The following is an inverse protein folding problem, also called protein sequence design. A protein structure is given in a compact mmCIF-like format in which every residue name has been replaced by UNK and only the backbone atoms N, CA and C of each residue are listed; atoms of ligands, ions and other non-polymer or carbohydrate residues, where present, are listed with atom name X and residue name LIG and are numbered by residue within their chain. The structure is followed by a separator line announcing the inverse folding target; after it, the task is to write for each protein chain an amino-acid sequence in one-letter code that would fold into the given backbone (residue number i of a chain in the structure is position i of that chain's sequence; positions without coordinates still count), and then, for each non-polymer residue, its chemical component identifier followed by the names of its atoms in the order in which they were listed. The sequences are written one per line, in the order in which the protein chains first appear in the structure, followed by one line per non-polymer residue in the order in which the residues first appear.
data_IF_280206321726
#
_entry.id   IF_280206321726
#
_cell.length_a   1.000
_cell.length_b   1.000
_cell.length_c   1.000
_cell.angle_alpha   90.00
_cell.angle_beta   90.00
_cell.angle_gamma   90.00
#
_symmetry.space_group_name_H-M   'P 1'
#
loop_
_entity.id
_entity.type
_entity.pdbx_description
1 polymer ?
#
# COMPACT_ATOMS: atom_id res chain seq x y z
N UNK A 1 13.15 -1.52 62.03
CA UNK A 1 13.34 -1.11 60.92
C UNK A 1 12.72 -1.09 59.37
N UNK A 2 12.58 -2.63 59.36
CA UNK A 2 11.57 -2.80 57.63
C UNK A 2 10.33 -2.34 57.40
N UNK A 3 9.51 -1.42 58.41
CA UNK A 3 8.20 -1.43 58.87
C UNK A 3 8.12 0.39 58.07
N UNK A 4 9.68 0.70 58.80
CA UNK A 4 9.71 2.09 57.91
C UNK A 4 10.24 2.11 56.47
N UNK A 5 10.62 1.50 55.96
CA UNK A 5 11.92 1.24 54.48
C UNK A 5 9.98 0.90 53.47
N UNK A 6 8.87 0.22 53.79
CA UNK A 6 8.35 -0.02 53.46
C UNK A 6 7.14 1.09 53.02
N UNK A 7 6.71 2.17 53.62
CA UNK A 7 6.11 2.93 53.45
C UNK A 7 6.45 4.32 52.45
N UNK A 8 7.59 4.12 51.71
CA UNK A 8 8.75 5.15 50.88
C UNK A 8 8.67 4.25 49.46
N UNK A 9 7.79 3.06 49.90
CA UNK A 9 7.88 2.27 48.65
C UNK A 9 7.37 2.71 47.16
N UNK A 10 5.50 3.00 47.81
CA UNK A 10 4.99 3.64 46.81
C UNK A 10 4.98 5.03 46.30
N UNK A 11 5.94 5.96 47.41
CA UNK A 11 6.32 7.02 47.20
C UNK A 11 7.79 7.20 45.88
N UNK A 12 8.79 6.41 45.81
CA UNK A 12 9.55 5.74 44.89
C UNK A 12 9.08 5.50 43.58
N UNK A 13 7.97 4.31 44.00
CA UNK A 13 7.15 4.10 42.31
C UNK A 13 6.78 5.26 41.36
N UNK A 14 5.93 6.14 42.43
CA UNK A 14 5.57 6.86 41.79
C UNK A 14 6.19 7.84 41.40
N UNK A 15 7.24 8.36 42.19
CA UNK A 15 8.55 9.38 41.36
C UNK A 15 8.67 8.66 40.55
N UNK A 16 9.35 7.20 40.08
CA UNK A 16 9.98 6.44 38.72
C UNK A 16 8.67 7.07 37.99
N UNK A 17 7.68 6.43 37.89
CA UNK A 17 6.54 6.79 37.49
C UNK A 17 6.28 8.09 36.60
N UNK A 18 6.77 9.04 37.38
CA UNK A 18 6.20 10.48 36.90
C UNK A 18 7.72 11.11 36.18
N UNK A 19 9.26 10.63 36.64
CA UNK A 19 10.28 11.10 35.71
C UNK A 19 10.00 10.30 34.80
N UNK A 20 9.88 8.57 34.52
CA UNK A 20 9.33 7.65 33.37
C UNK A 20 8.63 8.96 31.92
N UNK A 21 7.26 9.18 32.85
CA UNK A 21 6.33 9.59 31.89
C UNK A 21 6.88 11.13 31.70
N UNK A 22 7.74 12.08 32.43
CA UNK A 22 8.14 12.99 32.11
C UNK A 22 9.51 12.57 30.73
N UNK A 23 10.11 11.94 31.23
CA UNK A 23 10.98 11.70 30.46
C UNK A 23 10.47 11.10 28.48
N UNK A 24 9.32 10.41 28.79
CA UNK A 24 8.58 10.09 27.61
C UNK A 24 7.78 10.98 26.93
N UNK A 25 7.46 12.42 27.52
CA UNK A 25 7.01 13.51 27.52
C UNK A 25 8.00 14.23 26.61
N UNK A 26 9.15 14.40 27.69
CA UNK A 26 10.01 15.30 26.79
C UNK A 26 10.66 14.79 25.66
N UNK A 27 10.95 13.26 25.34
CA UNK A 27 11.50 12.86 23.95
C UNK A 27 10.80 12.86 23.28
N UNK A 28 9.28 13.06 23.65
CA UNK A 28 8.30 13.41 22.36
C UNK A 28 8.35 14.48 21.79
N UNK A 29 8.36 15.53 23.00
CA UNK A 29 8.18 16.93 22.69
C UNK A 29 10.10 17.66 22.28
N UNK A 30 10.74 17.12 22.65
CA UNK A 30 12.32 17.07 22.13
C UNK A 30 12.97 16.05 21.71
N UNK A 31 12.49 15.81 20.65
CA UNK A 31 12.87 15.54 19.10
C UNK A 31 13.79 16.22 18.79
N UNK A 32 15.06 15.74 18.62
CA UNK A 32 16.27 16.63 18.93
C UNK A 32 15.99 17.36 17.19
N UNK A 33 15.75 18.76 17.03
CA UNK A 33 16.33 19.19 15.93
C UNK A 33 16.98 18.86 14.74
N UNK A 34 16.75 17.67 13.77
CA UNK A 34 17.62 16.90 12.80
C UNK A 34 17.28 17.67 11.62
N UNK A 35 17.80 17.76 10.77
CA UNK A 35 17.94 18.36 9.18
C UNK A 35 16.98 18.29 8.37
N UNK A 36 16.05 19.23 8.80
CA UNK A 36 14.74 18.81 8.05
C UNK A 36 14.82 18.56 6.26
N UNK A 37 13.78 17.86 6.30
CA UNK A 37 13.29 17.94 4.82
C UNK A 37 14.03 19.29 4.23
N UNK A 38 15.38 19.75 3.84
CA UNK A 38 15.68 21.04 3.05
C UNK A 38 15.20 21.12 1.63
N UNK A 39 13.26 21.24 1.97
CA UNK A 39 13.19 21.81 0.48
C UNK A 39 13.53 23.37 -0.29
N UNK A 40 14.54 23.72 0.54
CA UNK A 40 15.24 25.18 0.40
C UNK A 40 14.27 26.42 0.89
N UNK A 41 13.84 26.34 1.56
CA UNK A 41 12.30 27.09 1.83
C UNK A 41 12.95 28.04 3.13
N UNK A 42 14.11 28.50 3.68
CA UNK A 42 14.72 29.78 4.11
C UNK A 42 14.52 31.01 3.60
N UNK A 43 13.03 31.46 2.60
CA UNK A 43 12.93 32.17 2.22
C UNK A 43 11.52 32.95 2.22
N UNK A 44 10.63 31.55 1.97
CA UNK A 44 9.09 31.96 2.16
C UNK A 44 8.18 31.93 3.93
N UNK A 45 9.14 33.42 4.20
CA UNK A 45 8.58 34.30 5.75
C UNK A 45 7.14 34.32 5.20
N UNK A 46 6.12 33.78 5.70
CA UNK A 46 4.36 34.65 6.00
C UNK A 46 3.61 34.20 5.05
N UNK A 47 3.80 33.11 4.34
CA UNK A 47 2.88 32.32 3.41
C UNK A 47 2.48 31.02 4.20
N UNK A 48 0.73 30.26 4.48
CA UNK A 48 0.57 29.45 4.54
C UNK A 48 0.49 28.40 3.73
N UNK A 49 1.42 27.49 4.13
CA UNK A 49 2.23 26.30 3.08
C UNK A 49 0.64 25.14 2.30
N UNK A 50 -0.45 25.35 3.20
CA UNK A 50 -1.46 24.70 2.79
C UNK A 50 -2.46 25.42 2.02
N UNK A 51 -2.04 26.80 1.73
CA UNK A 51 -2.54 27.80 0.61
C UNK A 51 -2.26 28.49 -0.53
N UNK A 52 -0.99 27.46 -0.40
CA UNK A 52 0.09 27.72 -1.93
C UNK A 52 -0.33 27.06 -3.03
N UNK A 53 -0.84 27.99 -4.05
CA UNK A 53 -0.65 27.10 -5.64
C UNK A 53 -0.49 26.28 -6.60
N UNK A 54 -1.08 24.89 -6.48
CA UNK A 54 -0.64 24.16 -7.21
C UNK A 54 0.59 23.92 -7.98
N UNK A 55 0.63 25.51 -8.85
CA UNK A 55 1.86 25.83 -9.62
C UNK A 55 3.44 25.72 -8.59
N UNK A 56 3.25 26.25 -7.42
CA UNK A 56 4.18 26.81 -6.69
C UNK A 56 4.67 25.58 -6.03
N UNK A 57 3.49 24.36 -5.27
CA UNK A 57 4.23 23.46 -5.07
C UNK A 57 4.75 22.30 -5.75
N UNK A 58 4.51 22.39 -7.08
CA UNK A 58 5.21 21.50 -7.80
C UNK A 58 6.39 21.87 -8.34
N UNK A 59 6.77 23.48 -8.17
CA UNK A 59 8.62 23.65 -8.39
C UNK A 59 9.11 23.34 -7.03
N UNK A 60 8.51 23.36 -5.73
CA UNK A 60 9.04 23.24 -4.77
C UNK A 60 9.84 21.88 -4.86
N UNK A 61 8.93 20.61 -5.18
CA UNK A 61 9.30 19.17 -5.01
C UNK A 61 9.61 18.72 -6.20
N UNK A 62 10.04 19.64 -7.35
CA UNK A 62 10.57 18.88 -8.35
C UNK A 62 12.30 18.43 -8.04
N UNK A 63 12.61 19.25 -7.24
CA UNK A 63 14.36 18.76 -7.02
C UNK A 63 14.30 17.32 -6.18
N UNK A 64 12.92 17.40 -5.33
CA UNK A 64 13.27 15.61 -4.60
C UNK A 64 11.98 14.71 -4.83
N UNK A 65 11.06 14.93 -5.39
CA UNK A 65 10.28 13.99 -6.29
C UNK A 65 9.89 14.00 -7.84
N UNK A 66 9.28 13.22 -7.99
CA UNK A 66 8.87 12.88 -9.45
C UNK A 66 7.46 12.51 -9.57
N UNK A 67 7.22 13.97 -10.23
CA UNK A 67 5.13 14.22 -10.20
C UNK A 67 4.76 14.17 -11.03
N UNK A 68 3.78 13.27 -10.65
CA UNK A 68 2.43 12.64 -11.43
C UNK A 68 1.13 13.23 -11.36
N UNK A 69 0.50 13.11 -12.91
CA UNK A 69 -0.75 14.25 -12.92
C UNK A 69 -1.88 13.46 -13.09
N UNK A 70 -2.88 14.06 -13.32
CA UNK A 70 -4.29 12.32 -13.35
C UNK A 70 -4.29 12.45 -15.00
N UNK A 71 -4.82 12.31 -15.73
CA UNK A 71 -5.35 11.84 -16.82
C UNK A 71 -6.54 12.04 -16.68
N UNK A 72 -7.91 11.84 -15.91
CA UNK A 72 -9.10 12.31 -15.94
C UNK A 72 -9.78 13.69 -15.39
N UNK A 73 -9.23 14.31 -14.62
CA UNK A 73 -8.86 15.57 -14.28
C UNK A 73 -8.42 16.47 -15.01
N UNK A 74 -9.58 17.58 -15.41
CA UNK A 74 -9.09 19.18 -15.95
C UNK A 74 -7.46 19.37 -15.65
N UNK A 75 -7.56 19.18 -14.27
CA UNK A 75 -6.17 20.46 -13.39
C UNK A 75 -5.06 19.18 -13.43
N UNK A 76 -5.16 18.08 -13.82
CA UNK A 76 -4.08 17.06 -13.30
C UNK A 76 -4.44 16.99 -11.89
N UNK A 77 -5.01 17.65 -10.84
CA UNK A 77 -5.22 16.48 -9.44
C UNK A 77 -5.75 15.25 -9.36
N UNK A 78 -5.27 14.55 -8.39
CA UNK A 78 -6.16 13.41 -7.75
C UNK A 78 -7.75 13.37 -8.14
N UNK A 79 -8.12 12.54 -8.20
CA UNK A 79 -9.78 12.45 -7.92
C UNK A 79 -10.25 11.62 -7.07
N UNK A 80 -11.57 12.41 -6.48
CA UNK A 80 -11.87 11.97 -5.15
C UNK A 80 -12.60 10.26 -5.38
N UNK A 81 -12.82 9.42 -4.58
CA UNK A 81 -13.89 8.34 -4.60
C UNK A 81 -14.75 8.33 -3.60
N UNK A 82 -15.90 8.55 -4.35
CA UNK A 82 -17.43 8.57 -3.55
C UNK A 82 -18.25 7.29 -2.93
N UNK A 83 -18.01 6.56 -2.43
CA UNK A 83 -18.86 5.54 -1.23
C UNK A 83 -20.03 6.25 -1.09
N UNK A 84 -20.81 7.14 -1.47
CA UNK A 84 -22.21 7.52 -1.39
C UNK A 84 -22.24 8.02 0.43
N UNK A 85 -23.03 7.07 0.88
CA UNK A 85 -23.52 7.03 2.57
C UNK A 85 -22.73 6.87 3.31
N UNK A 86 -21.54 6.56 2.75
CA UNK A 86 -20.26 5.40 3.96
C UNK A 86 -19.13 5.81 3.13
N UNK A 87 -18.08 6.16 4.21
CA UNK A 87 -16.24 6.57 4.06
C UNK A 87 -15.66 5.24 3.98
N UNK A 88 -14.20 5.21 3.11
CA UNK A 88 -13.42 4.28 3.54
C UNK A 88 -12.23 4.65 3.33
N UNK A 89 -11.02 3.77 3.69
CA UNK A 89 -9.70 4.13 3.23
C UNK A 89 -9.54 2.92 2.53
N UNK A 90 -7.70 3.21 2.26
CA UNK A 90 -7.06 2.14 1.93
C UNK A 90 -8.04 1.63 0.53
N UNK A 91 -8.58 2.04 -0.92
CA UNK A 91 -9.36 1.41 -1.73
C UNK A 91 -8.64 1.06 -2.74
N UNK A 92 -9.02 -0.08 -3.70
CA UNK A 92 -9.03 -0.53 -4.59
C UNK A 92 -9.95 -0.53 -6.05
N UNK A 93 -9.22 -0.51 -7.26
CA UNK A 93 -9.95 -0.10 -8.24
C UNK A 93 -9.49 -0.75 -9.37
N UNK A 94 -10.65 -1.30 -9.75
CA UNK A 94 -10.05 -2.50 -11.10
C UNK A 94 -11.44 -2.38 -11.78
N UNK A 95 -11.02 -2.39 -13.09
CA UNK A 95 -12.12 -2.31 -14.52
C UNK A 95 -12.98 -3.47 -14.40
N UNK A 96 -14.42 -2.77 -14.62
CA UNK A 96 -15.04 -3.69 -14.54
C UNK A 96 -15.43 -4.83 -15.65
N UNK A 97 -15.72 -6.01 -15.18
CA UNK A 97 -15.70 -7.17 -16.17
C UNK A 97 -16.49 -7.29 -17.98
N UNK A 98 -17.31 -6.22 -17.45
CA UNK A 98 -18.68 -6.74 -18.77
C UNK A 98 -18.97 -5.21 -19.20
N UNK A 99 -18.97 -4.03 -18.15
CA UNK A 99 -19.61 -2.85 -18.49
C UNK A 99 -18.23 -1.33 -18.40
N UNK A 100 -18.59 -1.13 -19.95
CA UNK A 100 -17.56 -0.76 -20.24
C UNK A 100 -17.88 1.07 -19.51
N UNK A 101 -16.57 1.49 -19.38
CA UNK A 101 -16.57 2.78 -18.51
C UNK A 101 -16.89 2.73 -17.14
N UNK A 102 -16.97 1.51 -16.37
CA UNK A 102 -17.55 1.33 -15.07
C UNK A 102 -16.15 0.23 -14.40
N UNK A 103 -16.02 0.54 -13.02
CA UNK A 103 -15.41 -0.09 -12.40
C UNK A 103 -15.45 -0.56 -11.04
N UNK A 104 -15.07 -1.56 -10.46
CA UNK A 104 -15.49 -1.75 -9.19
C UNK A 104 -14.37 -1.17 -8.28
N UNK A 105 -14.65 -0.68 -7.33
CA UNK A 105 -13.88 0.15 -6.46
C UNK A 105 -14.56 -0.65 -4.49
N UNK A 106 -13.29 -0.82 -4.19
CA UNK A 106 -13.31 -0.92 -2.64
C UNK A 106 -12.75 -0.86 -1.93
N UNK A 107 -12.96 -0.61 -0.28
CA UNK A 107 -12.33 0.20 0.79
C UNK A 107 -12.37 -0.36 1.74
N UNK A 108 -11.60 -0.23 2.57
CA UNK A 108 -11.80 -0.53 4.53
C UNK A 108 -13.37 0.67 4.52
N UNK A 109 -14.53 0.02 5.56
CA UNK A 109 -15.46 1.29 5.84
C UNK A 109 -14.57 1.56 6.69
N UNK A 110 -14.73 2.98 7.35
CA UNK A 110 -14.01 3.75 8.07
C UNK A 110 -14.78 5.02 8.56
N UNK A 111 -15.64 4.92 9.16
CA UNK A 111 -16.62 6.20 9.34
C UNK A 111 -15.94 7.19 10.86
N UNK A 112 -14.98 8.00 10.82
CA UNK A 112 -14.85 8.76 11.33
C UNK A 112 -15.73 9.84 12.01
N UNK A 113 -15.33 9.66 14.11
CA UNK A 113 -16.34 10.48 14.19
C UNK A 113 -17.62 9.64 14.77
N UNK A 114 -17.91 8.54 14.50
CA UNK A 114 -19.19 7.51 15.09
C UNK A 114 -19.12 7.64 16.87
N UNK A 115 -19.63 7.63 17.45
CA UNK A 115 -19.41 7.27 18.80
C UNK A 115 -19.29 6.28 19.51
N UNK A 116 -19.01 4.56 18.65
CA UNK A 116 -18.54 3.58 18.79
C UNK A 116 -17.18 3.36 18.32
N UNK A 117 -16.12 4.09 18.53
CA UNK A 117 -14.78 4.83 18.64
C UNK A 117 -13.98 3.17 18.83
N UNK A 118 -14.74 2.64 19.37
CA UNK A 118 -14.26 0.70 19.81
C UNK A 118 -14.68 -0.51 19.16
N UNK A 119 -14.94 -0.21 17.98
CA UNK A 119 -15.53 -1.12 17.25
C UNK A 119 -14.52 -2.53 16.97
N UNK A 120 -14.26 -3.62 17.24
CA UNK A 120 -13.82 -4.77 16.85
C UNK A 120 -13.79 -5.04 15.58
N UNK A 121 -14.91 -4.74 14.72
CA UNK A 121 -15.52 -5.07 13.47
C UNK A 121 -15.03 -4.22 12.02
N UNK A 122 -14.30 -5.14 11.32
CA UNK A 122 -13.39 -4.21 10.22
C UNK A 122 -14.25 -5.49 8.98
N UNK A 123 -15.05 -4.31 8.17
CA UNK A 123 -15.61 -4.67 6.87
C UNK A 123 -15.34 -4.18 5.63
N UNK A 124 -15.16 -4.56 4.32
CA UNK A 124 -14.26 -4.05 3.31
C UNK A 124 -16.01 -3.40 2.54
N UNK A 125 -16.09 -2.30 1.92
CA UNK A 125 -17.21 -1.94 1.12
C UNK A 125 -16.60 -2.25 -0.59
N UNK A 126 -17.87 -2.73 -0.82
CA UNK A 126 -17.53 -2.60 -2.73
C UNK A 126 -18.73 -1.90 -3.44
N UNK A 127 -18.63 -0.85 -4.79
CA UNK A 127 -19.63 -1.13 -5.38
C UNK A 127 -19.04 -0.77 -6.91
N UNK A 128 -20.27 -0.76 -7.70
CA UNK A 128 -19.82 0.13 -9.14
C UNK A 128 -19.69 1.30 -9.15
N UNK A 129 -18.84 2.05 -10.26
CA UNK A 129 -18.70 3.30 -9.87
C UNK A 129 -18.27 3.68 -11.30
N UNK A 130 -18.67 4.82 -11.29
CA UNK A 130 -18.19 5.39 -12.87
C UNK A 130 -17.52 7.42 -12.53
N UNK A 131 -16.99 7.74 -13.33
CA UNK A 131 -16.63 9.23 -13.39
C UNK A 131 -17.46 10.11 -13.48
N UNK A 132 -17.81 11.20 -12.50
CA UNK A 132 -18.83 12.30 -12.40
C UNK A 132 -17.75 13.50 -12.31
N UNK A 133 -18.09 14.98 -12.53
CA UNK A 133 -17.98 15.74 -12.20
C UNK A 133 -16.78 16.05 -13.45
N UNK A 134 -16.53 15.93 -14.45
CA UNK A 134 -15.66 16.00 -15.27
C UNK A 134 -14.33 15.41 -15.14
N UNK A 135 -14.73 13.87 -14.34
CA UNK A 135 -13.23 13.22 -13.80
C UNK A 135 -13.10 13.60 -12.50
N UNK A 136 -13.54 13.99 -11.73
CA UNK A 136 -12.74 14.85 -10.37
C UNK A 136 -13.53 14.05 -9.02
N UNK A 137 -14.34 12.85 -9.73
CA UNK A 137 -15.15 11.94 -8.42
C UNK A 137 -15.49 10.50 -9.01
N UNK A 138 -14.86 9.67 -8.66
CA UNK A 138 -15.25 8.16 -9.13
C UNK A 138 -16.18 7.87 -8.02
N UNK A 139 -17.68 7.69 -8.12
CA UNK A 139 -18.39 7.41 -7.31
C UNK A 139 -19.10 6.41 -7.51
N UNK A 140 -19.90 5.61 -6.84
CA UNK A 140 -20.51 4.40 -6.82
C UNK A 140 -21.85 4.78 -7.48
N UNK A 141 -22.55 3.89 -8.58
CA UNK A 141 -23.50 3.90 -8.98
C UNK A 141 -24.87 3.48 -7.85
N UNK A 142 -24.69 2.80 -7.46
CA UNK A 142 -25.57 2.37 -6.16
C UNK A 142 -24.66 2.19 -4.71
N UNK A 143 -25.91 2.15 -3.48
CA UNK A 143 -25.34 2.35 -1.99
C UNK A 143 -24.13 1.08 -1.82
N UNK A 144 -23.08 1.16 -0.72
CA UNK A 144 -21.87 0.47 -1.19
C UNK A 144 -22.38 -1.14 -0.46
N UNK A 145 -22.09 -1.92 -1.01
CA UNK A 145 -22.41 -3.30 -0.08
C UNK A 145 -21.30 -3.78 0.35
N UNK A 146 -21.52 -4.51 1.60
CA UNK A 146 -20.20 -5.17 2.52
C UNK A 146 -19.37 -6.76 2.06
N UNK A 147 -18.56 -6.47 1.10
CA UNK A 147 -18.12 -7.70 0.99
C UNK A 147 -18.08 -9.07 1.98
N UNK A 148 -18.70 -10.36 1.68
CA UNK A 148 -18.99 -11.17 2.70
C UNK A 148 -17.53 -12.16 2.71
N UNK A 149 -16.71 -11.34 3.32
CA UNK A 149 -15.52 -12.09 4.05
C UNK A 149 -15.76 -12.20 5.33
N UNK A 150 -15.81 -13.87 5.54
CA UNK A 150 -15.97 -14.07 7.03
C UNK A 150 -14.75 -13.65 7.47
N UNK A 151 -14.80 -13.60 8.90
CA UNK A 151 -14.02 -13.86 9.99
C UNK A 151 -12.99 -15.01 10.05
N UNK A 152 -11.78 -14.30 10.29
CA UNK A 152 -10.71 -15.77 9.51
C UNK A 152 -10.47 -15.97 11.79
N UNK A 153 -10.33 -17.71 11.78
CA UNK A 153 -9.97 -18.69 12.79
C UNK A 153 -8.49 -17.98 13.04
N UNK A 154 -8.08 -17.65 14.27
CA UNK A 154 -7.14 -17.27 14.54
C UNK A 154 -6.40 -17.44 15.77
N UNK A 155 -4.85 -18.07 15.81
CA UNK A 155 -4.29 -18.44 17.30
C UNK A 155 -3.99 -16.54 18.04
N UNK A 156 -5.40 -16.62 18.35
CA UNK A 156 -5.26 -15.15 19.69
C UNK A 156 -3.93 -14.98 20.69
N UNK A 157 -4.14 -16.33 20.82
CA UNK A 157 -2.54 -16.61 21.88
C UNK A 157 -1.01 -16.10 21.80
N UNK A 158 -0.95 -15.72 20.08
CA UNK A 158 0.08 -14.80 19.37
C UNK A 158 -0.05 -13.65 19.23
N UNK A 159 -1.20 -12.97 19.58
CA UNK A 159 -1.54 -11.48 19.79
C UNK A 159 -0.72 -11.04 21.59
N UNK A 160 -0.20 -10.76 21.90
CA UNK A 160 0.53 -10.41 23.24
C UNK A 160 1.52 -9.21 23.45
N UNK A 161 1.12 -8.43 24.45
CA UNK A 161 1.50 -7.60 24.85
C UNK A 161 1.37 -6.49 23.87
N UNK A 162 2.19 -5.15 22.97
CA UNK A 162 1.76 -3.98 22.26
C UNK A 162 0.72 -4.80 21.08
N UNK A 163 0.70 -6.04 21.01
CA UNK A 163 -0.18 -6.70 19.73
C UNK A 163 -1.54 -6.86 20.42
N UNK A 164 -1.86 -6.94 21.60
CA UNK A 164 -2.71 -7.52 22.04
C UNK A 164 -4.34 -7.52 21.40
N UNK A 165 -3.99 -5.60 21.08
CA UNK A 165 -5.22 -5.32 20.53
C UNK A 165 -5.78 -6.29 18.99
N UNK A 166 -5.19 -6.54 18.41
CA UNK A 166 -5.08 -7.58 16.99
C UNK A 166 -5.80 -8.82 17.63
N UNK A 167 -5.83 -9.27 18.68
CA UNK A 167 -6.63 -10.25 19.14
C UNK A 167 -8.04 -10.32 19.26
N UNK A 168 -8.65 -9.07 19.21
CA UNK A 168 -10.08 -8.14 19.21
C UNK A 168 -10.31 -8.08 17.67
N UNK A 169 -9.76 -8.51 16.59
CA UNK A 169 -10.07 -8.03 15.48
C UNK A 169 -11.13 -8.70 14.63
N UNK A 170 -12.14 -8.15 14.19
CA UNK A 170 -12.85 -9.74 13.25
C UNK A 170 -13.00 -9.06 11.70
N UNK A 171 -12.56 -9.80 11.05
CA UNK A 171 -12.97 -9.90 9.81
C UNK A 171 -11.63 -9.18 8.95
N UNK A 172 -11.96 -8.85 7.80
CA UNK A 172 -10.83 -8.33 7.03
C UNK A 172 -10.33 -7.28 7.23
N UNK A 173 -9.01 -6.93 7.23
CA UNK A 173 -8.35 -5.75 7.70
C UNK A 173 -7.59 -5.30 6.03
N UNK A 174 -7.91 -4.10 5.28
CA UNK A 174 -7.20 -3.27 4.54
C UNK A 174 -7.25 -4.03 3.21
N UNK A 175 -8.43 -4.31 3.01
CA UNK A 175 -8.15 -5.50 1.48
C UNK A 175 -8.11 -4.62 0.41
N UNK A 176 -6.81 -5.20 -0.77
CA UNK A 176 -6.68 -4.83 -1.58
C UNK A 176 -7.13 -5.58 -3.02
N UNK A 177 -7.76 -4.85 -3.76
CA UNK A 177 -8.58 -6.23 -4.84
C UNK A 177 -7.37 -5.70 -6.07
N UNK A 178 -7.25 -6.48 -6.95
CA UNK A 178 -6.60 -6.29 -7.85
C UNK A 178 -6.61 -8.02 -8.72
N UNK A 179 -6.41 -7.55 -10.53
CA UNK A 179 -6.61 -8.53 -11.43
C UNK A 179 -5.00 -9.37 -11.31
N UNK A 180 -5.08 -11.14 -10.90
CA UNK A 180 -4.10 -11.61 -11.61
C UNK A 180 -4.14 -11.95 -13.39
N UNK A 181 -3.50 -12.80 -13.87
CA UNK A 181 -3.39 -12.91 -14.91
C UNK A 181 -4.85 -13.66 -15.59
N UNK A 182 -5.55 -14.38 -14.76
CA UNK A 182 -6.59 -15.08 -15.01
C UNK A 182 -7.86 -14.73 -14.51
N UNK A 183 -7.86 -14.26 -12.99
CA UNK A 183 -8.82 -13.87 -12.16
C UNK A 183 -8.55 -12.68 -11.36
N UNK A 184 -9.35 -11.94 -10.84
CA UNK A 184 -9.03 -10.65 -9.31
C UNK A 184 -8.95 -11.54 -8.28
N UNK A 185 -8.54 -11.37 -7.50
CA UNK A 185 -7.96 -11.44 -6.17
C UNK A 185 -8.51 -10.34 -4.92
N UNK A 186 -8.67 -10.78 -3.61
CA UNK A 186 -8.70 -9.79 -2.73
C UNK A 186 -7.37 -10.90 -2.14
N UNK A 187 -7.11 -9.45 -1.42
CA UNK A 187 -5.63 -9.85 -0.50
C UNK A 187 -6.18 -9.22 0.57
N UNK A 188 -5.88 -9.59 2.18
CA UNK A 188 -7.02 -8.84 3.47
C UNK A 188 -5.89 -9.44 4.36
N UNK A 189 -5.30 -8.15 5.41
CA UNK A 189 -4.95 -8.57 6.86
C UNK A 189 -5.75 -9.60 7.66
N UNK A 190 -5.89 -10.54 8.51
CA UNK A 190 -6.85 -10.79 9.65
C UNK A 190 -6.15 -11.11 10.49
N UNK A 191 -6.80 -12.33 11.41
CA UNK A 191 -6.43 -13.26 12.67
C UNK A 191 -5.68 -14.50 11.77
N UNK A 192 -4.61 -14.84 12.46
CA UNK A 192 -3.67 -15.68 11.89
C UNK A 192 -3.40 -16.80 12.22
N UNK A 193 -3.70 -17.84 11.75
CA UNK A 193 -3.49 -19.43 12.39
C UNK A 193 -1.94 -19.87 13.25
N UNK A 194 -0.85 -19.54 12.48
CA UNK A 194 0.64 -19.67 12.84
C UNK A 194 1.57 -18.29 13.15
N UNK A 195 0.58 -16.79 13.26
CA UNK A 195 1.10 -15.56 13.66
C UNK A 195 0.12 -15.08 14.34
N UNK A 196 0.23 -13.56 15.11
CA UNK A 196 -0.86 -13.24 15.71
C UNK A 196 -1.75 -12.40 14.50
N UNK A 197 -0.98 -11.69 13.47
CA UNK A 197 -1.98 -11.08 12.35
C UNK A 197 -1.23 -11.80 10.74
N UNK A 198 -2.00 -12.37 9.78
CA UNK A 198 -1.35 -12.71 9.16
C UNK A 198 -1.90 -11.82 7.46
N UNK A 199 -1.34 -12.19 6.64
CA UNK A 199 -2.22 -11.80 5.01
C UNK A 199 -3.03 -12.95 4.38
N UNK A 200 -4.31 -13.14 3.93
CA UNK A 200 -4.71 -13.48 3.33
C UNK A 200 -5.18 -13.50 2.12
N UNK A 201 -5.23 -14.70 1.27
CA UNK A 201 -6.19 -14.56 -0.30
C UNK A 201 -7.25 -15.14 -0.43
N UNK A 202 -8.19 -14.97 -1.43
CA UNK A 202 -9.36 -14.60 -1.81
C UNK A 202 -9.94 -14.93 -3.23
N UNK A 203 -10.35 -15.41 -3.91
CA UNK A 203 -11.44 -15.21 -5.36
C UNK A 203 -12.10 -14.18 -4.88
N UNK A 204 -11.66 -13.15 -5.49
CA UNK A 204 -12.91 -11.79 -5.53
C UNK A 204 -14.46 -12.33 -6.54
N UNK A 205 -14.25 -13.40 -7.46
CA UNK A 205 -15.50 -13.08 -8.05
C UNK A 205 -16.62 -13.76 -7.05
N UNK A 206 -16.49 -14.67 -5.95
CA UNK A 206 -16.92 -15.15 -5.06
C UNK A 206 -17.61 -14.41 -4.22
N UNK A 207 -17.35 -13.05 -4.40
CA UNK A 207 -17.43 -12.05 -3.10
C UNK A 207 -18.81 -10.78 -3.45
N UNK A 208 -18.70 -11.05 -5.38
CA UNK A 208 -19.64 -9.55 -5.63
C UNK A 208 -20.33 -10.74 -6.46
N UNK A 209 -21.33 -9.97 -7.82
CA UNK A 209 -21.98 -10.83 -8.76
C UNK A 209 -20.95 -10.15 -9.63
N UNK A 210 -20.36 -11.57 -10.56
CA UNK A 210 -19.66 -11.93 -11.11
C UNK A 210 -20.60 -12.81 -12.23
N UNK A 211 -19.84 -12.51 -13.71
CA UNK A 211 -20.55 -13.33 -14.89
C UNK A 211 -20.09 -14.80 -14.51
N UNK A 212 -21.23 -15.70 -14.67
CA UNK A 212 -21.35 -17.19 -14.30
C UNK A 212 -20.02 -17.78 -15.16
N UNK A 213 -19.99 -17.36 -16.19
CA UNK A 213 -19.04 -18.44 -17.50
C UNK A 213 -17.70 -17.92 -16.96
N UNK A 214 -17.28 -16.82 -16.19
CA UNK A 214 -15.22 -16.84 -15.47
C UNK A 214 -16.11 -17.95 -14.03
N UNK A 215 -16.45 -17.87 -13.21
CA UNK A 215 -16.56 -18.06 -12.30
C UNK A 215 -16.70 -19.84 -11.83
N UNK A 216 -17.56 -20.42 -12.98
CA UNK A 216 -16.94 -21.95 -13.07
C UNK A 216 -15.76 -22.10 -13.33
N UNK A 217 -14.91 -21.56 -13.86
CA UNK A 217 -13.35 -22.09 -13.73
C UNK A 217 -12.18 -21.45 -12.79
N UNK A 218 -11.57 -23.08 -11.66
CA UNK A 218 -11.17 -22.28 -10.65
C UNK A 218 -10.01 -22.31 -11.13
N UNK A 219 -9.40 -21.14 -10.76
CA UNK A 219 -7.98 -20.16 -11.01
C UNK A 219 -7.42 -20.26 -9.54
N UNK A 220 -7.56 -21.49 -8.72
CA UNK A 220 -7.36 -21.35 -6.73
C UNK A 220 -8.34 -19.85 -6.52
N UNK A 221 -7.53 -20.67 -4.56
CA UNK A 221 -8.39 -19.77 -3.89
C UNK A 221 -9.71 -19.68 -3.97
N UNK A 222 -10.12 -20.66 -3.86
CA UNK A 222 -12.04 -20.04 -3.85
C UNK A 222 -12.35 -20.13 -2.68
N UNK A 223 -11.26 -20.11 -1.42
CA UNK A 223 -11.75 -20.06 0.22
C UNK A 223 -10.46 -19.28 0.41
N UNK A 224 -10.71 -18.65 1.48
CA UNK A 224 -10.08 -17.79 1.74
C UNK A 224 -8.89 -18.64 2.27
N UNK A 225 -7.53 -18.11 2.32
CA UNK A 225 -6.22 -19.17 2.22
C UNK A 225 -5.38 -18.04 2.84
N UNK A 226 -4.47 -18.99 3.97
CA UNK A 226 -3.67 -17.53 4.42
C UNK A 226 -2.29 -18.07 3.97
N UNK A 227 -1.42 -17.11 3.16
CA UNK A 227 -0.76 -16.45 2.90
C UNK A 227 0.72 -16.62 4.13
N UNK A 228 1.65 -17.48 3.37
CA UNK A 228 2.49 -18.11 4.11
C UNK A 228 4.18 -17.60 3.92
N UNK A 229 4.95 -17.97 4.47
CA UNK A 229 6.26 -17.47 4.60
C UNK A 229 6.96 -18.86 4.37
N UNK A 230 8.46 -19.18 4.11
CA UNK A 230 9.20 -20.03 4.37
C UNK A 230 9.47 -21.09 5.43
N UNK A 231 9.19 -21.65 6.06
CA UNK A 231 8.97 -22.47 7.24
C UNK A 231 10.94 -22.15 7.84
N UNK A 232 11.75 -22.07 7.23
CA UNK A 232 12.82 -21.50 7.88
C UNK A 232 13.12 -20.31 7.88
N UNK A 233 12.53 -19.87 7.26
CA UNK A 233 12.67 -18.05 7.67
C UNK A 233 11.57 -17.79 9.19
N UNK A 234 11.79 -16.87 10.33
CA UNK A 234 10.83 -16.67 11.30
C UNK A 234 10.68 -15.74 10.62
N UNK A 235 8.72 -15.93 11.28
CA UNK A 235 7.36 -15.27 11.19
C UNK A 235 7.97 -14.28 12.33
N UNK A 236 7.52 -12.83 11.21
CA UNK A 236 7.08 -11.93 12.17
C UNK A 236 5.74 -11.83 12.78
N UNK A 237 5.96 -11.00 14.22
CA UNK A 237 4.39 -11.34 14.49
C UNK A 237 2.87 -10.64 14.02
N UNK A 238 3.20 -9.70 13.24
CA UNK A 238 2.35 -9.54 11.96
C UNK A 238 2.68 -9.22 10.22
N UNK A 239 2.00 -10.22 9.96
CA UNK A 239 2.68 -10.60 8.38
C UNK A 239 1.85 -9.78 7.46
N UNK A 240 1.81 -8.74 7.51
CA UNK A 240 1.17 -8.35 6.19
C UNK A 240 1.92 -7.15 5.14
N UNK A 241 1.14 -6.68 4.57
CA UNK A 241 1.35 -5.89 3.05
C UNK A 241 2.20 -6.42 1.87
N UNK A 242 1.96 -7.92 2.14
CA UNK A 242 2.99 -8.48 0.77
C UNK A 242 2.41 -8.51 -0.34
N UNK A 243 3.04 -8.38 -1.35
CA UNK A 243 2.05 -8.03 -2.65
C UNK A 243 2.54 -9.59 -3.35
N UNK A 244 1.44 -9.87 -4.38
CA UNK A 244 1.66 -11.70 -4.90
C UNK A 244 2.05 -10.75 -6.70
N UNK A 245 2.77 -11.11 -7.14
CA UNK A 245 3.10 -11.28 -8.38
C UNK A 245 3.03 -12.39 -9.17
N UNK A 246 3.28 -12.73 -10.78
CA UNK A 246 3.31 -13.58 -11.49
C UNK A 246 4.48 -13.58 -12.57
N UNK A 247 4.48 -15.32 -12.82
CA UNK A 247 5.28 -15.34 -14.23
C UNK A 247 4.67 -15.04 -15.38
N UNK A 248 5.20 -15.11 -16.40
CA UNK A 248 4.71 -15.50 -17.50
C UNK A 248 3.96 -17.00 -17.81
N UNK A 249 4.36 -18.04 -17.59
CA UNK A 249 3.37 -19.25 -17.37
C UNK A 249 2.46 -19.25 -16.30
N UNK A 250 2.06 -17.87 -15.86
CA UNK A 250 1.06 -18.00 -14.62
C UNK A 250 1.28 -18.22 -13.25
N UNK A 251 2.56 -18.83 -13.14
CA UNK A 251 2.91 -19.60 -11.23
C UNK A 251 2.69 -17.90 -11.12
N UNK A 252 2.61 -18.10 -9.86
CA UNK A 252 2.55 -17.62 -8.67
C UNK A 252 3.07 -17.17 -7.94
N UNK A 253 3.67 -16.24 -7.21
CA UNK A 253 4.85 -15.78 -5.72
C UNK A 253 4.44 -14.79 -4.48
N UNK A 254 4.92 -15.02 -3.54
CA UNK A 254 4.45 -14.15 -2.99
C UNK A 254 5.91 -13.42 -2.50
N UNK A 255 6.02 -12.15 -2.29
CA UNK A 255 7.14 -11.43 -2.13
C UNK A 255 7.08 -10.60 -0.71
N UNK A 256 7.35 -10.93 0.33
CA UNK A 256 7.34 -10.55 1.82
C UNK A 256 8.16 -9.83 2.15
N UNK A 257 9.42 -9.26 2.04
CA UNK A 257 10.78 -8.43 2.36
C UNK A 257 10.49 -7.52 1.20
N UNK A 258 11.29 -6.36 1.53
CA UNK A 258 11.47 -5.66 0.39
C UNK A 258 12.86 -5.45 0.88
N UNK A 259 12.83 -4.79 2.32
CA UNK A 259 14.29 -4.35 2.58
C UNK A 259 14.77 -5.09 4.34
N UNK A 260 15.80 -5.33 4.71
CA UNK A 260 17.16 -4.46 3.95
C UNK A 260 17.21 -5.21 3.26
N UNK A 261 16.96 -6.74 2.69
CA UNK A 261 17.24 -7.62 2.07
C UNK A 261 15.84 -8.24 1.25
N UNK A 262 15.79 -8.27 0.02
CA UNK A 262 14.73 -8.88 -0.95
C UNK A 262 13.88 -10.23 -0.53
N UNK A 263 12.62 -10.43 -0.37
CA UNK A 263 12.89 -11.87 -0.28
C UNK A 263 11.27 -12.31 -0.91
N UNK A 264 11.60 -13.41 -1.08
CA UNK A 264 10.08 -14.11 -2.17
C UNK A 264 10.43 -15.70 -2.42
N UNK A 265 8.76 -15.94 -2.25
CA UNK A 265 9.22 -17.14 -3.08
C UNK A 265 7.59 -17.92 -3.80
N UNK A 266 7.52 -19.08 -4.30
CA UNK A 266 6.77 -19.66 -5.10
C UNK A 266 5.88 -19.69 -4.32
N UNK A 267 4.38 -19.50 -4.50
CA UNK A 267 3.03 -19.86 -4.24
C UNK A 267 2.61 -20.57 -4.64
N UNK A 268 1.79 -21.51 -3.61
CA UNK A 268 0.68 -22.73 -3.68
C UNK A 268 -0.47 -22.43 -3.66
N UNK A 269 -1.57 -23.17 -4.06
CA UNK A 269 -2.79 -22.54 -3.91
C UNK A 269 -3.07 -23.12 -2.62
N UNK A 270 -2.70 -23.86 -1.64
CA UNK A 270 -2.72 -24.16 0.07
C UNK A 270 -2.32 -23.00 0.61
N UNK A 271 -1.74 -21.55 -0.22
CA UNK A 271 -0.60 -20.62 0.86
C UNK A 271 0.43 -21.02 1.23
N UNK A 272 0.95 -22.69 1.64
CA UNK A 272 2.42 -22.39 1.65
C UNK A 272 3.31 -21.79 0.38
N UNK A 273 4.37 -21.90 0.71
CA UNK A 273 5.55 -20.93 -0.12
C UNK A 273 6.48 -22.49 -0.28
N UNK A 274 7.28 -22.17 -0.82
CA UNK A 274 8.39 -22.86 -1.74
C UNK A 274 9.95 -22.47 -0.52
N UNK A 275 10.63 -22.71 -1.26
CA UNK A 275 12.25 -21.64 -0.50
C UNK A 275 12.33 -20.34 -0.82
N UNK A 276 12.92 -19.57 -0.46
CA UNK A 276 13.42 -17.75 -0.87
C UNK A 276 13.79 -18.16 -1.78
N UNK A 277 14.17 -17.39 -3.01
CA UNK A 277 14.55 -17.43 -4.54
C UNK A 277 15.12 -16.03 -4.73
N UNK A 278 14.74 -15.16 -3.63
CA UNK A 278 16.04 -13.79 -3.79
C UNK A 278 17.54 -13.93 -4.15
N UNK A 279 17.80 -14.97 -3.12
CA UNK A 279 19.76 -15.66 -2.77
C UNK A 279 19.88 -15.53 -4.38
N UNK A 280 19.09 -16.06 -5.57
CA UNK A 280 19.37 -16.07 -6.91
C UNK A 280 19.50 -15.03 -7.76
N UNK A 281 19.17 -13.62 -7.46
CA UNK A 281 18.99 -12.28 -7.85
C UNK A 281 19.89 -11.55 -7.27
N UNK A 282 20.30 -11.90 -5.97
CA UNK A 282 20.94 -11.01 -5.29
C UNK A 282 22.25 -9.81 -5.62
N UNK A 283 22.82 -10.81 -6.09
CA UNK A 283 24.49 -10.46 -6.99
C UNK A 283 23.61 -9.25 -7.66
N UNK A 284 23.04 -8.98 -8.43
CA UNK A 284 22.49 -7.70 -9.51
C UNK A 284 21.25 -6.87 -8.53
N UNK A 285 20.71 -7.64 -7.61
CA UNK A 285 20.05 -6.57 -6.40
C UNK A 285 20.78 -5.97 -5.33
N UNK A 286 21.38 -6.52 -4.62
CA UNK A 286 22.12 -5.87 -3.89
C UNK A 286 22.74 -4.38 -3.74
N UNK A 287 23.42 -3.87 -5.70
CA UNK A 287 24.26 -2.86 -5.46
C UNK A 287 22.46 -1.71 -5.80
N UNK A 288 21.57 -2.04 -6.31
CA UNK A 288 20.49 -1.47 -6.47
C UNK A 288 19.76 -1.08 -5.64
N UNK A 289 19.39 -2.10 -4.51
CA UNK A 289 18.68 -1.88 -3.16
C UNK A 289 19.46 -0.76 -2.52
N UNK A 290 21.00 -0.88 -2.22
CA UNK A 290 21.84 0.01 -1.64
C UNK A 290 21.59 1.48 -2.40
N UNK A 291 21.35 1.58 -3.31
CA UNK A 291 21.74 2.84 -4.40
C UNK A 291 20.49 3.34 -4.34
N UNK A 292 18.88 2.75 -4.36
CA UNK A 292 18.07 3.36 -5.10
C UNK A 292 17.03 2.99 -3.35
N UNK A 293 17.20 2.35 -2.80
CA UNK A 293 16.12 2.32 -1.44
C UNK A 293 16.56 3.41 -0.41
N UNK A 294 15.73 4.20 0.00
CA UNK A 294 15.67 5.49 0.82
C UNK A 294 16.70 4.90 2.03
N UNK A 295 17.40 5.58 2.69
CA UNK A 295 17.84 5.53 3.83
C UNK A 295 17.44 5.87 4.78
N UNK A 296 17.58 5.25 6.05
CA UNK A 296 16.47 5.62 7.29
C UNK A 296 17.11 6.74 8.06
N UNK A 297 17.17 7.38 7.64
CA UNK A 297 17.71 8.62 9.11
C UNK A 297 17.69 8.25 10.83
N UNK A 298 15.97 7.81 10.71
CA UNK A 298 15.94 7.83 12.12
C UNK A 298 15.28 6.29 12.10
N UNK A 299 15.52 4.92 12.34
CA UNK A 299 15.18 3.76 12.10
C UNK A 299 14.45 3.10 13.36
N UNK A 300 14.07 4.26 14.10
CA UNK A 300 12.73 4.25 15.30
C UNK A 300 11.71 4.69 14.54
N UNK A 301 11.22 5.52 13.75
CA UNK A 301 10.46 6.46 13.41
C UNK A 301 9.92 6.30 11.71
N UNK A 302 11.03 5.77 10.87
CA UNK A 302 11.17 5.31 9.74
C UNK A 302 11.43 4.18 9.46
N UNK A 303 10.62 3.57 8.53
CA UNK A 303 10.34 2.17 7.98
C UNK A 303 10.04 2.27 6.11
N UNK A 304 10.51 1.13 5.73
CA UNK A 304 10.09 0.47 4.34
C UNK A 304 8.43 -0.36 4.70
N UNK A 305 7.58 0.01 4.15
CA UNK A 305 6.36 -0.76 3.66
C UNK A 305 6.05 -0.78 2.67
N UNK A 306 5.75 -2.45 2.22
CA UNK A 306 5.30 -2.57 1.26
C UNK A 306 3.61 -2.27 0.99
N UNK A 307 2.81 -1.78 0.14
CA UNK A 307 2.12 -1.24 -0.01
C UNK A 307 0.74 -1.86 -0.89
N UNK A 308 1.35 -1.71 -2.34
CA UNK A 308 0.25 -2.14 -3.47
C UNK A 308 0.50 -3.63 -3.44
N UNK A 309 -0.47 -4.19 -4.57
CA UNK A 309 0.02 -5.11 -5.55
C UNK A 309 0.42 -4.95 -6.33
N UNK A 310 0.94 -5.77 -7.27
CA UNK A 310 1.60 -5.69 -8.62
C UNK A 310 1.35 -6.09 -10.03
N UNK A 311 1.81 -5.65 -10.95
CA UNK A 311 0.91 -5.50 -12.50
C UNK A 311 2.35 -5.64 -13.51
N UNK A 312 1.74 -6.74 -14.24
CA UNK A 312 2.98 -6.64 -15.46
C UNK A 312 2.88 -5.38 -16.68
N UNK A 313 4.16 -5.12 -17.04
CA UNK A 313 4.36 -4.35 -18.19
C UNK A 313 5.14 -4.41 -18.94
N UNK A 314 4.73 -4.38 -20.60
CA UNK A 314 5.95 -4.57 -21.48
C UNK A 314 6.45 -3.24 -21.50
N UNK A 315 7.69 -3.00 -21.70
CA UNK A 315 8.85 -1.60 -21.58
C UNK A 315 8.53 -0.94 -23.00
N UNK A 316 7.19 -1.07 -23.94
CA UNK A 316 7.07 -0.42 -25.29
C UNK A 316 5.49 0.36 -25.20
N UNK A 317 5.15 0.82 -26.55
CA UNK A 317 3.86 1.39 -26.86
C UNK A 317 3.11 -0.16 -27.65
N UNK A 318 1.79 0.06 -26.53
CA UNK A 318 1.25 -1.27 -27.05
C UNK A 318 0.67 -1.35 -29.04
N UNK A 319 0.66 -0.13 -29.66
CA UNK A 319 0.88 0.47 -30.87
C UNK A 319 1.78 -0.05 -31.21
N UNK A 320 3.00 -0.39 -30.95
CA UNK A 320 4.14 -0.45 -31.96
C UNK A 320 3.86 -2.28 -32.33
N UNK A 321 3.54 -2.18 -33.53
CA UNK A 321 3.79 -3.81 -34.02
C UNK A 321 4.95 -4.73 -34.12
N UNK A 322 6.40 -4.04 -33.67
CA UNK A 322 7.24 -4.73 -33.42
C UNK A 322 7.35 -5.04 -31.99
N UNK A 323 6.74 -4.30 -31.04
CA UNK A 323 6.86 -5.02 -29.06
C UNK A 323 5.71 -5.86 -29.45
N UNK A 324 6.07 -7.04 -28.74
CA UNK A 324 5.59 -8.16 -28.57
C UNK A 324 6.33 -8.38 -27.21
N UNK A 325 5.13 -8.84 -26.00
CA UNK A 325 5.88 -9.32 -24.39
C UNK A 325 6.71 -10.87 -24.71
N UNK A 326 8.06 -10.04 -23.86
CA UNK A 326 9.22 -11.28 -24.08
C UNK A 326 9.56 -11.31 -22.16
N UNK A 327 10.55 -12.21 -22.46
CA UNK A 327 11.21 -12.07 -21.24
C UNK A 327 12.82 -10.84 -21.02
N UNK A 328 12.49 -10.10 -22.03
CA UNK A 328 13.32 -9.30 -22.14
C UNK A 328 12.92 -7.38 -22.27
N UNK A 329 11.55 -8.00 -22.41
CA UNK A 329 11.22 -6.27 -22.35
C UNK A 329 9.88 -5.99 -21.36
N UNK A 330 9.74 -7.52 -20.37
CA UNK A 330 8.01 -7.54 -19.71
C UNK A 330 9.14 -7.59 -18.18
N UNK A 331 8.32 -6.37 -17.19
CA UNK A 331 8.43 -6.17 -16.16
C UNK A 331 7.39 -6.58 -15.24
N UNK A 332 7.54 -6.80 -13.73
CA UNK A 332 6.52 -6.66 -13.12
C UNK A 332 6.48 -5.28 -12.12
N UNK A 333 5.64 -4.88 -12.18
CA UNK A 333 5.63 -3.22 -11.44
C UNK A 333 4.66 -3.16 -10.19
N UNK A 334 5.68 -2.91 -8.94
CA UNK A 334 5.01 -2.63 -7.25
C UNK A 334 5.36 -0.88 -6.94
N UNK A 335 4.41 -0.72 -5.87
CA UNK A 335 5.18 0.71 -5.37
C UNK A 335 5.11 0.08 -3.83
N UNK A 336 6.54 0.04 -3.54
CA UNK A 336 6.92 0.50 -1.81
C UNK A 336 6.95 1.95 -1.32
N UNK A 337 6.66 2.22 -0.34
CA UNK A 337 6.53 3.49 0.86
C UNK A 337 7.62 3.72 1.72
N UNK A 338 8.45 4.83 1.75
CA UNK A 338 8.98 5.18 2.95
C UNK A 338 8.24 6.32 3.75
N UNK A 339 8.12 5.25 4.92
CA UNK A 339 7.15 5.81 5.95
C UNK A 339 8.27 6.41 6.89
N UNK A 340 7.63 7.56 7.57
CA UNK A 340 8.00 8.31 8.25
C UNK A 340 7.03 8.53 9.46
N UNK A 341 7.64 8.79 10.94
CA UNK A 341 6.43 9.14 11.90
C UNK A 341 6.92 10.40 12.63
N UNK A 342 6.81 11.27 12.46
CA UNK A 342 7.46 12.37 13.51
C UNK A 342 6.10 13.74 13.83
N UNK A 343 6.26 13.76 14.94
CA UNK A 343 5.36 15.04 15.64
C UNK A 343 3.72 13.82 15.68
N UNK A 344 3.59 12.76 15.84
CA UNK A 344 2.25 12.08 15.72
C UNK A 344 1.50 12.57 14.79
N UNK A 345 2.47 12.38 13.50
CA UNK A 345 2.03 12.44 12.13
C UNK A 345 2.89 11.17 11.76
N UNK A 346 2.33 10.64 10.30
CA UNK A 346 3.23 9.60 9.41
C UNK A 346 2.88 10.05 8.00
N UNK A 347 4.23 10.52 7.12
CA UNK A 347 3.81 10.38 6.13
C UNK A 347 4.74 9.60 4.98
N UNK A 348 4.09 9.08 4.00
CA UNK A 348 4.51 8.17 3.38
C UNK A 348 4.88 8.43 1.64
N UNK A 349 5.88 8.21 1.39
CA UNK A 349 6.81 8.62 0.13
C UNK A 349 6.66 7.42 -0.81
N UNK A 350 5.90 7.24 -1.48
CA UNK A 350 5.87 6.68 -2.53
C UNK A 350 6.60 5.94 -3.87
N UNK A 351 8.04 4.89 -4.01
CA UNK A 351 8.18 4.55 -4.89
C UNK A 351 7.92 3.54 -5.49
N UNK A 352 8.59 3.72 -7.00
CA UNK A 352 8.06 2.38 -7.93
C UNK A 352 9.36 1.30 -8.08
N UNK A 353 8.94 0.08 -7.74
CA UNK A 353 9.89 -0.85 -7.81
C UNK A 353 9.69 -1.57 -9.30
N UNK A 354 10.71 -1.87 -10.04
CA UNK A 354 10.63 -3.15 -11.65
C UNK A 354 11.24 -4.01 -10.98
N UNK A 355 10.68 -5.52 -11.53
CA UNK A 355 11.72 -6.54 -11.62
C UNK A 355 11.53 -7.31 -12.37
N UNK A 356 12.20 -7.79 -13.17
CA UNK A 356 11.85 -9.07 -14.64
C UNK A 356 10.70 -10.23 -14.54
N UNK A 357 9.80 -10.10 -15.10
CA UNK A 357 8.96 -10.92 -14.81
C UNK A 357 9.60 -12.53 -15.39
N UNK A 358 10.86 -12.76 -15.19
CA UNK A 358 11.61 -14.01 -15.59
C UNK A 358 12.24 -14.30 -14.60
N UNK A 359 12.39 -15.23 -14.08
CA UNK A 359 13.40 -15.99 -13.03
C UNK A 359 15.46 -15.36 -13.32
N UNK A 360 16.03 -15.05 -12.40
CA UNK A 360 15.62 -14.95 -11.35
C UNK A 360 14.63 -14.09 -10.53
N UNK A 361 13.94 -13.51 -11.36
CA UNK A 361 13.16 -11.67 -11.23
C UNK A 361 14.31 -10.94 -10.47
N UNK A 362 14.81 -10.20 -11.24
CA UNK A 362 16.12 -9.43 -10.52
C UNK A 362 15.45 -8.07 -10.96
N UNK A 363 16.24 -7.01 -9.81
CA UNK A 363 15.32 -5.82 -10.14
C UNK A 363 15.76 -5.20 -11.17
N UNK A 364 15.23 -4.89 -11.90
CA UNK A 364 15.54 -3.81 -13.55
C UNK A 364 15.67 -2.46 -13.08
N UNK A 365 14.96 -2.13 -12.21
CA UNK A 365 15.12 -0.75 -11.64
C UNK A 365 14.18 -0.19 -10.37
N UNK A 366 14.56 0.81 -9.50
CA UNK A 366 13.56 1.38 -8.68
C UNK A 366 13.64 3.03 -9.05
N UNK A 367 12.34 3.80 -8.60
CA UNK A 367 12.56 5.26 -8.71
C UNK A 367 13.60 5.88 -7.73
N UNK A 368 14.36 7.14 -8.62
CA UNK A 368 15.19 7.72 -7.97
C UNK A 368 15.03 8.65 -6.77
N UNK A 369 13.85 9.22 -7.20
CA UNK A 369 12.94 9.79 -6.41
C UNK A 369 11.32 9.12 -6.17
N UNK A 370 10.93 9.53 -4.81
CA UNK A 370 9.40 9.48 -4.29
C UNK A 370 8.49 10.16 -5.54
N UNK A 371 6.98 9.38 -5.82
CA UNK A 371 6.03 10.14 -6.27
C UNK A 371 5.43 10.75 -5.35
N UNK A 372 5.69 12.06 -6.54
CA UNK A 372 4.04 13.56 -6.01
C UNK A 372 3.14 13.53 -6.68
N UNK A 373 2.08 12.49 -6.38
CA UNK A 373 0.23 12.87 -6.58
C UNK A 373 0.21 14.66 -7.16
N UNK A 374 0.34 14.69 -7.80
CA UNK A 374 -0.32 16.33 -8.25
C UNK A 374 -2.02 16.37 -7.20
N UNK A 375 -1.92 17.53 -6.45
CA UNK A 375 -2.82 17.81 -5.76
C UNK A 375 -2.60 17.52 -4.07
N UNK A 376 -1.48 16.47 -4.32
CA UNK A 376 -1.49 16.31 -2.66
C UNK A 376 -0.82 17.61 -1.87
N UNK A 377 -1.53 18.01 -0.57
CA UNK A 377 -1.38 19.01 0.85
C UNK A 377 -0.05 18.90 0.73
N UNK A 378 0.15 20.30 1.56
CA UNK A 378 1.70 20.27 2.55
C UNK A 378 1.60 20.83 3.50
N UNK A 379 1.71 20.68 4.67
CA UNK A 379 1.69 21.12 6.31
C UNK A 379 2.59 22.06 6.76
N UNK A 380 1.50 23.02 7.64
CA UNK A 380 2.49 24.47 7.68
C UNK A 380 3.65 23.49 9.26
N UNK A 381 3.39 22.50 9.82
CA UNK A 381 4.44 22.22 10.97
C UNK A 381 5.31 21.22 10.37
N UNK A 382 6.32 21.68 10.95
CA UNK A 382 8.02 20.16 10.28
C UNK A 382 8.18 19.91 9.45
N UNK A 383 7.72 20.84 7.94
CA UNK A 383 7.61 20.09 6.24
C UNK A 383 7.52 18.92 5.98
N UNK A 384 6.05 18.77 6.76
CA UNK A 384 5.09 17.81 6.53
C UNK A 384 4.12 17.75 5.34
N UNK A 385 4.06 16.63 4.75
CA UNK A 385 3.32 16.46 3.47
C UNK A 385 1.89 15.78 4.28
N UNK A 386 0.63 15.95 3.33
CA UNK A 386 -0.54 15.32 3.65
C UNK A 386 -0.08 13.74 3.41
N UNK A 387 -0.51 12.89 4.57
CA UNK A 387 -0.34 11.44 4.56
C UNK A 387 -1.04 10.67 3.48
N UNK A 388 -0.39 10.42 2.36
CA UNK A 388 -0.84 9.59 1.46
C UNK A 388 -0.83 8.49 1.06
N UNK A 389 -1.03 7.05 1.72
CA UNK A 389 -0.82 5.57 1.43
C UNK A 389 -1.65 5.16 0.14
N UNK A 390 -0.68 4.91 -0.69
CA UNK A 390 -0.65 3.68 -1.76
C UNK A 390 -1.30 2.85 -1.96
N UNK A 391 -2.62 2.21 -1.77
CA UNK A 391 -2.83 1.10 -1.29
C UNK A 391 -3.20 -0.29 -2.54
N UNK A 392 -3.25 0.26 -4.22
CA UNK A 392 -3.51 -0.55 -4.54
C UNK A 392 -3.26 0.53 -6.12
N UNK A 393 -3.18 -0.66 -7.07
CA UNK A 393 -2.57 -0.35 -8.23
C UNK A 393 -3.40 -1.36 -9.90
N UNK A 394 -4.04 -0.89 -10.46
CA UNK A 394 -5.26 -1.52 -11.43
C UNK A 394 -4.94 -0.65 -12.55
N UNK A 395 -4.83 -1.41 -13.76
CA UNK A 395 -5.31 -1.14 -15.43
C UNK A 395 -6.42 -0.41 -15.44
N UNK A 396 -6.41 0.60 -16.03
CA UNK A 396 -7.55 1.43 -15.99
C UNK A 396 -8.55 1.00 -17.25
N UNK A 397 -8.45 1.07 -18.36
CA UNK A 397 -9.21 0.58 -19.46
C UNK A 397 -9.83 -1.26 -19.46
N UNK A 398 -11.14 -1.46 -20.20
CA UNK A 398 -12.02 -2.62 -19.86
C UNK A 398 -11.28 -3.56 -20.08
N UNK A 399 -11.17 -4.65 -19.55
CA UNK A 399 -10.68 -6.18 -20.09
C UNK A 399 -9.51 -6.20 -19.71
N UNK A 400 -8.66 -4.96 -19.40
CA UNK A 400 -7.33 -5.28 -18.94
C UNK A 400 -6.63 -5.86 -17.80
N UNK A 401 -6.45 -6.99 -17.38
CA UNK A 401 -6.30 -7.66 -16.32
C UNK A 401 -4.68 -7.36 -15.59
N UNK A 402 -3.75 -8.19 -15.70
CA UNK A 402 -3.07 -8.31 -14.84
C UNK A 402 -1.65 -7.38 -15.82
N UNK A 403 -1.64 -7.52 -17.12
CA UNK A 403 -1.18 -6.55 -18.05
C UNK A 403 -1.10 -6.20 -19.02
N UNK A 404 0.04 -4.80 -19.15
CA UNK A 404 -0.46 -3.38 -19.51
C UNK A 404 1.02 -3.26 -20.27
N UNK A 405 1.19 -2.00 -21.25
CA UNK A 405 1.74 -1.35 -22.01
C UNK A 405 2.04 0.00 -21.46
N UNK A 406 3.67 0.95 -21.55
CA UNK A 406 3.78 2.00 -21.30
C UNK A 406 2.69 3.15 -21.56
N UNK A 407 1.87 3.06 -22.65
CA UNK A 407 0.73 4.29 -23.14
C UNK A 407 -0.62 3.58 -22.67
N UNK A 408 -0.31 2.61 -21.61
CA UNK A 408 -1.48 2.03 -21.08
C UNK A 408 -1.49 3.12 -19.72
N UNK A 409 -3.50 3.32 -19.42
CA UNK A 409 -3.75 4.31 -18.47
C UNK A 409 -3.55 3.00 -17.11
N UNK A 410 -3.16 3.62 -16.00
CA UNK A 410 -3.09 2.87 -14.57
C UNK A 410 -4.00 3.89 -13.64
N UNK A 411 -4.70 3.08 -12.65
CA UNK A 411 -5.05 4.01 -11.83
C UNK A 411 -3.68 3.63 -10.25
N UNK A 412 -3.85 4.32 -9.47
CA UNK A 412 -3.18 4.55 -8.16
C UNK A 412 -4.13 4.81 -7.29
N UNK A 413 -4.54 4.11 -6.49
CA UNK A 413 -5.13 4.26 -5.22
C UNK A 413 -5.39 4.14 -3.95
N UNK A 414 -5.60 5.62 -3.15
CA UNK A 414 -4.75 5.69 -2.12
C UNK A 414 -5.61 5.88 -0.88
N UNK A 415 -5.57 6.31 0.65
CA UNK A 415 -5.56 6.70 1.81
C UNK A 415 -5.30 7.80 1.55
N UNK A 416 -6.47 9.02 2.56
CA UNK A 416 -5.64 10.33 2.65
C UNK A 416 -5.99 10.83 4.10
N UNK A 417 -4.61 10.67 5.06
CA UNK A 417 -4.58 10.86 6.32
C UNK A 417 -5.50 9.99 7.45
N UNK A 418 -5.49 8.73 7.21
CA UNK A 418 -6.57 7.88 8.07
C UNK A 418 -7.99 7.90 7.62
N UNK A 419 -8.68 8.92 6.99
CA UNK A 419 -9.49 9.79 6.97
C UNK A 419 -10.31 10.04 5.73
N UNK A 420 -10.14 9.59 4.33
CA UNK A 420 -10.61 10.08 3.17
C UNK A 420 -9.78 8.90 2.51
N UNK A 421 -10.23 9.30 0.86
CA UNK A 421 -9.63 8.03 -0.18
C UNK A 421 -9.96 8.85 -1.44
N UNK A 422 -9.00 8.54 -2.57
CA UNK A 422 -8.79 9.10 -3.60
C UNK A 422 -8.47 8.08 -4.85
N UNK A 423 -8.15 8.44 -5.81
CA UNK A 423 -6.98 7.77 -6.75
C UNK A 423 -6.84 8.90 -7.38
N UNK A 424 -5.92 8.81 -8.55
CA UNK A 424 -5.31 8.76 -9.47
C UNK A 424 -4.68 8.18 -10.79
N UNK A 425 -5.44 8.42 -12.19
CA UNK A 425 -4.76 7.79 -13.27
C UNK A 425 -3.95 8.24 -14.00
N UNK A 426 -2.74 7.40 -14.19
CA UNK A 426 -1.98 7.80 -14.95
C UNK A 426 -1.21 7.04 -16.33
N UNK A 427 -0.21 7.60 -17.31
CA UNK A 427 0.21 7.09 -18.17
C UNK A 427 1.64 5.71 -17.78
N UNK A 428 1.50 4.65 -17.65
CA UNK A 428 2.11 3.41 -17.10
C UNK A 428 3.87 4.32 -17.25
N UNK A 429 4.03 4.66 -18.59
CA UNK A 429 4.93 5.52 -18.80
C UNK A 429 5.93 6.48 -18.03
N UNK A 430 5.03 7.38 -17.44
CA UNK A 430 5.52 8.02 -16.66
C UNK A 430 5.72 7.54 -15.31
N UNK A 431 5.06 6.78 -14.57
CA UNK A 431 5.48 6.12 -13.54
C UNK A 431 6.88 5.83 -13.79
N UNK A 432 6.79 5.17 -14.87
CA UNK A 432 8.68 4.37 -15.34
C UNK A 432 9.55 5.20 -15.90
N UNK A 433 9.24 6.36 -15.65
CA UNK A 433 10.11 7.36 -16.60
C UNK A 433 11.33 7.76 -15.38
N UNK A 434 10.70 8.03 -13.76
CA UNK A 434 11.74 8.33 -12.67
C UNK A 434 12.40 7.08 -12.71
N UNK A 435 12.23 6.00 -13.19
CA UNK A 435 12.94 4.62 -12.90
C UNK A 435 14.69 4.81 -12.92
N UNK A 436 15.21 4.79 -11.98
CA UNK A 436 17.12 4.75 -11.87
C UNK A 436 17.14 2.81 -12.30
N UNK A 437 17.68 2.83 -13.37
CA UNK A 437 17.91 1.22 -14.29
C UNK A 437 19.08 0.37 -13.00
N UNK A 438 18.44 -0.49 -12.88
CA UNK A 438 19.72 -1.56 -12.91
C UNK A 438 20.56 -2.16 -14.16
#
# INVERSE_FOLDING_TARGET
MLSRILRFVPLVALLILLLSTFYYLYRAIHVDTHPDLDLGLETATTTDLKTLPDSTVSQLVADSHHEITSNSTPEGRYFRIDFRSRRGINPSIIPHPSKPNTWIITAQLHEPGRRDKDSAWFVELVCDAVFQDKGRTLRCIDYPFILPIAATEGNNALCSGSLAFFALSIGPHDARVFYGPDAPYTIYGSNSAVTCFGQWILDFRLLVDWPASDTITDYGFRRATELQRPTTAPYFAVEKNWFLFWDRAGNAYVHYDVAPTRAFAALTLDGSVGSDLAPAAANADVACLQKYLPHMQDPDHESIHQATNSLAVTLCMRGDPSCQPDDSNTVILTIFQHKRFVGFHSSYEPYVMLFWQRAPFEIYGISDKPLWIHGRGMMDEGNQTEMLYVTSIGWKTAGQKYHGYLDDVMFLAFGIEDADTAGVDVVAGDLVAGVGRC
#
